data_IF_102538598215
#
_entry.id   IF_102538598215
#
_cell.length_a   1.000
_cell.length_b   1.000
_cell.length_c   1.000
_cell.angle_alpha   90.00
_cell.angle_beta   90.00
_cell.angle_gamma   90.00
#
_symmetry.space_group_name_H-M   'P 1'
#
loop_
_entity.id
_entity.type
_entity.pdbx_description
1 polymer ?
#
# COMPACT_ATOMS: atom_id res chain seq x y z
N UNK A 1 -12.33 -2.11 15.02
CA UNK A 1 -11.52 -2.25 13.57
C UNK A 1 -11.19 -3.83 13.46
N UNK A 2 -12.27 -4.25 12.09
CA UNK A 2 -11.68 -6.07 11.66
C UNK A 2 -10.48 -5.59 10.74
N UNK A 3 -9.84 -6.80 10.71
CA UNK A 3 -8.96 -7.09 9.81
C UNK A 3 -8.72 -8.48 9.46
N UNK A 4 -9.37 -8.30 7.91
CA UNK A 4 -9.32 -9.89 7.29
C UNK A 4 -7.75 -10.41 6.55
N UNK A 5 -7.12 -11.25 6.38
CA UNK A 5 -6.35 -11.63 5.30
C UNK A 5 -6.76 -12.06 4.16
N UNK A 6 -6.88 -12.24 3.98
CA UNK A 6 -7.19 -12.85 2.27
C UNK A 6 -5.94 -14.20 1.46
N UNK A 7 -4.71 -13.13 1.89
CA UNK A 7 -3.73 -14.23 1.17
C UNK A 7 -2.89 -13.64 -0.15
N UNK A 8 -1.75 -13.73 0.19
CA UNK A 8 -1.27 -12.87 -0.95
C UNK A 8 -1.54 -13.69 -2.86
N UNK A 9 -2.21 -14.70 -2.83
CA UNK A 9 -2.20 -15.36 -3.95
C UNK A 9 -3.90 -14.96 -4.32
N UNK A 10 -4.42 -14.61 -3.42
CA UNK A 10 -6.00 -14.24 -3.94
C UNK A 10 -6.43 -13.16 -4.75
N UNK A 11 -5.55 -12.62 -5.45
CA UNK A 11 -5.45 -11.46 -6.41
C UNK A 11 -4.84 -11.71 -7.80
N UNK A 12 -4.51 -13.13 -7.94
CA UNK A 12 -3.80 -13.59 -8.76
C UNK A 12 -5.22 -14.40 -9.78
N UNK A 13 -4.52 -14.25 -11.26
CA UNK A 13 -5.49 -15.10 -12.13
C UNK A 13 -6.05 -16.46 -11.89
N UNK A 14 -5.19 -17.31 -11.20
CA UNK A 14 -5.98 -18.19 -10.89
C UNK A 14 -6.41 -18.61 -9.94
N UNK A 15 -7.05 -18.32 -8.79
CA UNK A 15 -7.63 -17.51 -7.88
C UNK A 15 -8.81 -16.55 -8.39
N UNK A 16 -8.50 -15.50 -8.61
CA UNK A 16 -9.39 -14.36 -9.04
C UNK A 16 -10.08 -13.91 -7.82
N UNK A 17 -9.78 -13.71 -6.95
CA UNK A 17 -9.97 -12.44 -5.82
C UNK A 17 -11.30 -12.99 -5.18
N UNK A 18 -11.44 -14.28 -5.34
CA UNK A 18 -12.62 -15.02 -4.64
C UNK A 18 -12.91 -14.78 -3.00
N UNK A 19 -11.58 -14.76 -2.62
CA UNK A 19 -11.41 -14.49 -0.78
C UNK A 19 -11.93 -13.26 -0.76
N UNK A 20 -11.31 -12.54 -1.09
CA UNK A 20 -11.56 -10.68 -1.37
C UNK A 20 -12.96 -10.42 -1.59
N UNK A 21 -13.53 -10.59 -2.52
CA UNK A 21 -14.88 -10.65 -2.48
C UNK A 21 -16.18 -11.23 -1.47
N UNK A 22 -15.63 -12.28 -0.70
CA UNK A 22 -16.31 -12.86 -0.08
C UNK A 22 -16.30 -12.32 0.98
N UNK A 23 -15.04 -11.92 1.42
CA UNK A 23 -14.78 -10.78 2.89
C UNK A 23 -15.61 -9.53 2.24
N UNK A 24 -15.53 -9.16 1.56
CA UNK A 24 -16.10 -8.00 1.12
C UNK A 24 -18.04 -8.12 1.39
N UNK A 25 -18.62 -8.99 0.52
CA UNK A 25 -19.97 -9.69 1.09
C UNK A 25 -20.61 -9.61 2.87
N UNK A 26 -19.37 -10.18 3.69
CA UNK A 26 -19.44 -10.28 5.05
C UNK A 26 -19.28 -9.12 5.56
N UNK A 27 -18.24 -8.23 5.31
CA UNK A 27 -18.47 -6.60 5.85
C UNK A 27 -19.82 -5.61 5.39
N UNK A 28 -19.74 -6.06 4.43
CA UNK A 28 -21.22 -5.55 3.84
C UNK A 28 -22.39 -5.63 4.46
N UNK A 29 -22.55 -7.07 4.99
CA UNK A 29 -23.69 -7.28 5.98
C UNK A 29 -23.50 -7.30 7.32
N UNK A 30 -22.37 -7.15 7.99
CA UNK A 30 -22.19 -6.32 8.97
C UNK A 30 -22.53 -5.07 9.70
N UNK A 31 -23.28 -4.72 10.45
CA UNK A 31 -24.15 -2.99 10.90
C UNK A 31 -23.02 -2.61 11.36
N UNK A 32 -22.07 -3.33 12.22
CA UNK A 32 -20.92 -2.55 13.05
C UNK A 32 -19.87 -1.82 12.14
N UNK A 33 -19.66 -2.36 11.01
CA UNK A 33 -19.05 -1.95 9.81
C UNK A 33 -19.30 -0.79 8.91
N UNK A 34 -18.53 -0.03 9.39
CA UNK A 34 -19.08 1.85 8.53
C UNK A 34 -18.18 1.81 7.25
N UNK A 35 -17.29 1.37 7.25
CA UNK A 35 -16.13 1.36 5.81
C UNK A 35 -15.62 0.10 5.65
N UNK A 36 -15.32 -0.13 4.31
CA UNK A 36 -14.03 -0.71 4.47
C UNK A 36 -12.73 -0.53 3.01
N UNK A 37 -11.95 -1.16 3.69
CA UNK A 37 -10.66 -0.89 3.19
C UNK A 37 -10.02 -2.28 2.45
N UNK A 38 -9.84 -1.97 1.04
CA UNK A 38 -9.04 -3.13 0.13
C UNK A 38 -7.52 -2.54 0.58
N UNK A 39 -6.45 -3.48 0.94
CA UNK A 39 -5.15 -3.42 0.58
C UNK A 39 -4.68 -4.13 0.33
N UNK A 40 -3.91 -4.20 -0.74
CA UNK A 40 -3.14 -5.24 -1.45
C UNK A 40 -1.59 -4.59 -2.25
N UNK A 41 -0.49 -5.64 -2.49
CA UNK A 41 0.19 -5.29 -3.62
C UNK A 41 -0.52 -4.93 -4.97
N UNK A 42 0.43 -4.83 -5.96
CA UNK A 42 0.11 -4.54 -7.31
C UNK A 42 -0.43 -6.64 -7.60
N UNK A 43 -1.20 -6.30 -8.18
CA UNK A 43 -1.74 -7.73 -8.67
C UNK A 43 -2.45 -7.85 -10.13
N UNK A 44 -2.66 -8.88 -10.47
CA UNK A 44 -3.15 -9.06 -11.70
C UNK A 44 -4.45 -7.68 -11.74
N UNK A 45 -5.00 -7.05 -13.08
CA UNK A 45 -5.19 -5.87 -13.38
C UNK A 45 -6.49 -6.47 -13.70
N UNK A 46 -6.99 -7.37 -14.44
CA UNK A 46 -7.70 -8.00 -14.67
C UNK A 46 -8.77 -8.47 -13.21
N UNK A 47 -8.33 -9.17 -12.57
CA UNK A 47 -8.80 -9.47 -10.94
C UNK A 47 -8.61 -8.42 -10.11
N UNK A 48 -8.16 -7.32 -10.02
CA UNK A 48 -8.29 -5.45 -9.18
C UNK A 48 -9.55 -4.97 -9.62
N UNK A 49 -9.85 -5.38 -11.12
CA UNK A 49 -10.81 -4.62 -12.01
C UNK A 49 -12.09 -5.18 -11.15
N UNK A 50 -12.10 -6.79 -11.18
CA UNK A 50 -13.41 -6.93 -10.87
C UNK A 50 -13.41 -7.25 -9.52
N UNK A 51 -12.54 -6.97 -8.45
CA UNK A 51 -12.55 -6.40 -7.39
C UNK A 51 -13.42 -5.30 -6.96
N UNK A 52 -12.76 -4.10 -7.79
CA UNK A 52 -13.40 -3.02 -8.08
C UNK A 52 -14.91 -2.36 -8.41
N UNK A 53 -15.02 -3.56 -9.14
CA UNK A 53 -16.42 -3.65 -9.85
C UNK A 53 -17.26 -4.19 -9.10
N UNK A 54 -16.91 -5.34 -8.06
CA UNK A 54 -17.70 -6.05 -6.76
C UNK A 54 -18.08 -4.89 -5.57
N UNK A 55 -16.93 -3.97 -5.36
CA UNK A 55 -16.91 -2.81 -4.77
C UNK A 55 -18.07 -1.81 -4.89
N UNK A 56 -18.08 -1.26 -6.00
CA UNK A 56 -19.36 -0.44 -6.66
C UNK A 56 -20.61 -1.62 -6.08
N UNK A 57 -20.85 -2.75 -6.02
CA UNK A 57 -22.42 -3.36 -5.78
C UNK A 57 -22.52 -3.00 -4.84
N UNK A 58 -21.36 -2.57 -3.55
CA UNK A 58 -21.75 -2.72 -1.85
C UNK A 58 -22.23 -0.83 -1.33
N UNK A 59 -23.14 -0.89 -0.81
CA UNK A 59 -24.00 0.46 -0.37
C UNK A 59 -22.59 1.19 1.10
N UNK A 60 -21.86 0.61 1.71
CA UNK A 60 -20.91 0.95 2.28
C UNK A 60 -19.58 1.50 1.55
N UNK A 61 -19.07 2.97 1.94
CA UNK A 61 -17.87 3.40 1.59
C UNK A 61 -16.79 2.02 1.21
N UNK A 62 -16.18 2.38 -0.08
CA UNK A 62 -14.85 1.85 0.18
C UNK A 62 -13.95 2.40 -0.27
N UNK A 63 -12.40 2.53 0.90
CA UNK A 63 -11.19 2.82 0.41
C UNK A 63 -10.40 1.63 -0.27
N UNK A 64 -9.74 1.87 -1.56
CA UNK A 64 -8.67 1.11 -2.07
C UNK A 64 -7.33 1.39 -2.48
N UNK A 65 -6.45 0.84 -1.78
CA UNK A 65 -5.12 0.90 -2.22
C UNK A 65 -4.46 -0.41 -2.71
N UNK A 66 -4.29 -0.63 -4.21
CA UNK A 66 -3.46 -1.68 -4.57
C UNK A 66 -2.00 -0.85 -4.82
N UNK A 67 -1.00 -1.35 -3.83
CA UNK A 67 0.36 -0.70 -4.41
C UNK A 67 1.08 -0.69 -5.76
N UNK A 68 1.14 0.82 -5.80
CA UNK A 68 2.11 0.30 -7.58
C UNK A 68 0.61 0.68 -8.54
N UNK A 69 -0.29 0.14 -8.29
CA UNK A 69 -1.43 0.98 -9.50
C UNK A 69 -1.42 2.19 -9.55
N UNK A 70 -1.84 2.45 -10.86
CA UNK A 70 -1.83 3.91 -11.80
C UNK A 70 -3.58 4.21 -11.32
N UNK A 71 -3.66 5.75 -11.02
CA UNK A 71 -4.93 6.24 -11.68
C UNK A 71 -5.98 5.84 -11.98
N UNK A 72 -6.00 5.20 -13.30
CA UNK A 72 -6.26 4.87 -14.63
C UNK A 72 -7.51 3.19 -14.09
N UNK A 73 -6.70 2.58 -12.93
CA UNK A 73 -7.40 1.78 -12.28
C UNK A 73 -8.82 1.82 -11.81
N UNK A 74 -8.61 2.90 -10.98
CA UNK A 74 -9.80 3.72 -10.09
C UNK A 74 -10.85 4.32 -10.53
N UNK A 75 -10.70 4.92 -12.51
CA UNK A 75 -11.39 5.75 -13.06
C UNK A 75 -12.79 4.97 -13.17
N UNK A 76 -14.03 5.41 -13.00
CA UNK A 76 -15.15 5.33 -13.59
C UNK A 76 -15.63 4.17 -11.91
N UNK A 77 -15.09 4.00 -10.88
CA UNK A 77 -15.29 3.16 -9.83
C UNK A 77 -15.97 4.27 -8.82
N UNK A 78 -16.68 3.58 -7.99
CA UNK A 78 -17.14 4.20 -6.72
C UNK A 78 -16.28 4.96 -5.51
N UNK A 79 -15.27 3.45 -5.59
CA UNK A 79 -13.99 3.92 -4.49
C UNK A 79 -13.45 4.62 -4.58
N UNK A 80 -13.19 4.91 -3.20
CA UNK A 80 -11.60 5.98 -2.81
C UNK A 80 -10.33 5.33 -3.19
N UNK A 81 -9.98 5.88 -4.37
CA UNK A 81 -8.70 5.07 -4.58
C UNK A 81 -7.16 5.89 -4.00
N UNK A 82 -6.47 5.49 -3.62
CA UNK A 82 -5.08 5.72 -2.92
C UNK A 82 -4.16 5.01 -3.51
N UNK A 83 -2.65 5.67 -3.10
CA UNK A 83 -1.58 5.31 -3.83
C UNK A 83 -0.62 4.71 -3.21
N UNK A 84 -0.95 5.15 -1.51
CA UNK A 84 0.38 4.31 -0.79
C UNK A 84 -0.79 4.35 0.92
N UNK A 85 -0.50 3.48 1.93
CA UNK A 85 -1.08 3.26 3.32
C UNK A 85 -1.20 4.35 3.99
N UNK A 86 -1.00 5.20 4.02
CA UNK A 86 -0.82 6.61 4.76
C UNK A 86 -2.31 7.10 4.11
N UNK A 87 -2.45 7.28 3.31
CA UNK A 87 -3.50 8.02 2.46
C UNK A 87 -4.47 7.45 2.29
N UNK A 88 -4.38 6.26 2.24
CA UNK A 88 -5.34 5.16 2.49
C UNK A 88 -5.88 5.59 3.88
N UNK A 89 -5.17 5.49 5.29
CA UNK A 89 -5.28 5.64 5.94
C UNK A 89 -6.37 6.72 6.75
N UNK A 90 -5.82 8.01 5.80
CA UNK A 90 -6.50 9.35 6.42
C UNK A 90 -8.01 8.97 5.83
N UNK A 91 -8.01 8.86 4.16
CA UNK A 91 -9.05 8.38 3.62
C UNK A 91 -10.29 7.88 4.63
N UNK A 92 -9.85 6.97 5.01
CA UNK A 92 -10.57 6.15 6.07
C UNK A 92 -11.18 6.80 7.26
N UNK A 93 -10.43 7.52 7.77
CA UNK A 93 -10.53 8.24 8.84
C UNK A 93 -11.75 9.22 8.34
N UNK A 94 -11.11 9.87 7.62
CA UNK A 94 -12.02 11.28 6.82
C UNK A 94 -13.59 10.62 6.62
N UNK A 95 -13.67 9.52 5.84
CA UNK A 95 -15.16 9.39 5.25
C UNK A 95 -15.90 8.82 6.77
N UNK A 96 -15.35 8.22 7.96
CA UNK A 96 -16.10 7.58 8.81
C UNK A 96 -16.36 8.86 9.52
N UNK A 97 -15.01 9.65 10.21
CA UNK A 97 -15.41 10.94 11.22
C UNK A 97 -16.03 12.30 10.87
N UNK A 98 -15.60 12.52 9.34
CA UNK A 98 -15.95 13.98 9.11
C UNK A 98 -14.56 14.96 9.31
N UNK A 99 -13.47 14.54 9.78
CA UNK A 99 -12.56 14.74 10.44
C UNK A 99 -11.64 14.68 9.79
N UNK A 100 -10.17 15.42 9.60
CA UNK A 100 -8.79 15.47 8.68
C UNK A 100 -8.11 14.69 9.91
N UNK A 101 -7.32 13.47 10.16
CA UNK A 101 -6.55 13.04 10.93
C UNK A 101 -5.40 13.48 11.19
N UNK A 102 -4.97 13.33 12.28
CA UNK A 102 -3.56 13.90 12.11
C UNK A 102 -2.97 12.67 12.37
N UNK A 103 -2.38 13.06 11.43
CA UNK A 103 -1.09 11.52 11.16
C UNK A 103 0.30 11.73 11.03
N UNK A 104 1.08 11.41 12.34
CA UNK A 104 2.64 11.43 11.90
C UNK A 104 2.93 12.28 12.15
N UNK A 105 3.85 12.81 11.67
CA UNK A 105 4.95 14.31 11.92
C UNK A 105 3.99 15.44 11.12
N UNK A 106 4.38 16.45 11.69
CA UNK A 106 4.33 17.71 10.50
C UNK A 106 5.26 18.04 9.80
N UNK A 107 5.06 18.86 8.74
CA UNK A 107 5.94 18.77 7.83
C UNK A 107 7.30 19.31 8.41
N UNK A 108 7.11 20.45 9.53
CA UNK A 108 8.42 21.00 9.99
C UNK A 108 8.92 20.04 11.09
N UNK A 109 8.42 18.97 11.77
CA UNK A 109 8.75 17.94 12.85
C UNK A 109 9.57 16.65 11.49
N UNK A 110 8.69 16.68 10.49
CA UNK A 110 9.56 15.43 9.12
C UNK A 110 11.29 16.17 9.19
N UNK A 111 11.33 17.40 8.42
CA UNK A 111 12.33 18.67 8.63
C UNK A 111 13.48 17.98 9.35
N UNK A 112 12.53 18.56 10.74
CA UNK A 112 13.81 19.05 11.51
C UNK A 112 14.75 17.27 12.11
N UNK A 113 13.61 16.30 12.00
CA UNK A 113 14.16 15.13 12.31
C UNK A 113 15.17 14.76 11.39
N UNK A 114 15.15 14.68 9.99
CA UNK A 114 15.76 14.55 8.84
C UNK A 114 16.75 15.22 8.85
N UNK A 115 17.07 16.24 9.33
CA UNK A 115 18.58 17.32 8.98
C UNK A 115 19.35 16.95 10.52
N UNK A 116 18.69 16.15 11.79
CA UNK A 116 19.13 15.33 12.60
C UNK A 116 19.67 14.25 12.16
N UNK A 117 19.15 13.80 11.99
CA UNK A 117 19.91 11.66 11.40
C UNK A 117 20.63 12.61 10.33
N UNK A 118 20.68 13.51 9.44
CA UNK A 118 21.61 13.78 8.39
C UNK A 118 22.87 13.93 9.17
N UNK A 119 22.75 14.56 10.76
CA UNK A 119 23.86 15.46 10.77
C UNK A 119 24.76 14.39 11.64
N UNK A 120 23.88 13.29 12.30
CA UNK A 120 24.19 12.25 13.25
C UNK A 120 24.83 10.80 12.43
N UNK A 121 24.65 11.43 10.50
CA UNK A 121 25.56 9.94 9.51
C UNK A 121 27.03 10.49 9.55
N UNK A 122 27.89 9.51 9.85
CA UNK A 122 29.36 9.98 9.07
C UNK A 122 29.19 10.14 7.71
N UNK A 123 30.11 11.21 7.09
CA UNK A 123 30.37 10.94 5.91
C UNK A 123 30.82 9.66 4.73
N UNK A 124 30.77 8.66 5.74
CA UNK A 124 31.21 7.34 4.99
C UNK A 124 30.03 6.89 4.61
N UNK A 125 28.57 6.75 5.69
CA UNK A 125 27.67 6.11 5.35
C UNK A 125 26.84 7.00 3.76
N UNK A 126 27.36 6.25 2.63
CA UNK A 126 26.66 6.86 1.52
C UNK A 126 25.41 5.98 1.07
N UNK A 127 25.28 5.06 2.16
CA UNK A 127 23.78 3.68 1.51
C UNK A 127 22.69 3.79 2.17
N UNK A 128 21.27 4.04 1.74
CA UNK A 128 20.57 3.54 2.81
C UNK A 128 20.35 1.50 2.88
N UNK A 129 19.83 1.44 4.17
CA UNK A 129 19.77 -0.41 3.48
C UNK A 129 18.45 -1.03 4.00
N UNK A 130 16.85 -1.10 4.05
CA UNK A 130 15.88 -1.10 4.29
C UNK A 130 15.91 -2.73 5.07
N UNK A 131 15.50 -2.86 5.80
CA UNK A 131 14.92 -4.44 5.78
C UNK A 131 13.73 -4.66 6.84
N UNK A 132 12.81 -5.31 5.83
CA UNK A 132 11.63 -5.54 6.18
C UNK A 132 11.18 -6.53 6.98
N UNK A 133 10.07 -6.69 7.67
CA UNK A 133 9.37 -8.16 8.09
C UNK A 133 8.38 -8.70 6.76
N UNK A 134 8.32 -7.62 6.01
CA UNK A 134 6.67 -7.60 4.47
C UNK A 134 7.01 -6.93 3.35
N UNK A 135 6.74 -7.75 2.85
CA UNK A 135 6.74 -7.12 0.93
C UNK A 135 5.88 -5.75 0.88
N UNK A 136 5.05 -5.45 1.35
CA UNK A 136 4.05 -4.17 1.75
C UNK A 136 4.87 -3.09 1.93
N UNK A 137 5.64 -2.98 3.18
CA UNK A 137 6.18 -1.99 3.58
C UNK A 137 7.35 -2.00 2.78
N UNK A 138 8.22 -2.95 1.84
CA UNK A 138 9.27 -3.00 1.03
C UNK A 138 8.98 -1.72 -0.08
N UNK A 139 8.14 -2.48 -0.71
CA UNK A 139 7.15 -1.91 -1.92
C UNK A 139 6.81 -0.27 -1.63
N UNK A 140 6.18 -0.12 -0.44
CA UNK A 140 6.03 1.35 -0.39
C UNK A 140 7.28 2.10 -0.51
N UNK A 141 8.12 1.59 0.54
CA UNK A 141 9.76 2.32 0.35
C UNK A 141 10.24 2.38 -0.78
N UNK A 142 10.21 1.49 -1.35
CA UNK A 142 10.42 1.59 -2.86
C UNK A 142 9.85 2.85 -3.57
N UNK A 143 8.88 2.53 -3.92
CA UNK A 143 7.89 3.29 -4.32
C UNK A 143 7.94 4.98 -3.83
N UNK A 144 7.77 5.02 -2.68
CA UNK A 144 8.66 6.48 -1.96
C UNK A 144 10.14 7.09 -2.46
N UNK A 145 10.82 6.20 -2.92
CA UNK A 145 12.02 6.28 -3.16
C UNK A 145 12.18 6.95 -4.71
N UNK A 146 11.50 6.01 -5.49
CA UNK A 146 11.36 6.35 -6.84
C UNK A 146 10.37 8.22 -7.29
N UNK A 147 9.74 8.04 -6.23
CA UNK A 147 9.02 8.97 -6.54
C UNK A 147 9.62 10.65 -6.37
N UNK A 148 10.60 10.58 -5.02
CA UNK A 148 11.14 11.42 -4.09
C UNK A 148 12.61 11.77 -4.34
N UNK A 149 12.82 10.75 -4.50
CA UNK A 149 14.74 10.69 -4.93
C UNK A 149 14.84 9.69 -6.29
N UNK A 150 14.04 9.99 -7.36
CA UNK A 150 14.15 9.45 -8.73
C UNK A 150 16.01 8.99 -9.44
N UNK A 151 17.04 9.86 -9.00
CA UNK A 151 18.22 9.65 -9.19
C UNK A 151 18.60 8.71 -8.63
N UNK A 152 18.11 7.65 -6.90
CA UNK A 152 19.19 6.62 -6.28
C UNK A 152 18.88 5.38 -7.16
N UNK A 153 19.87 4.76 -7.47
CA UNK A 153 19.63 3.13 -7.95
C UNK A 153 19.72 2.21 -6.60
N UNK A 154 18.16 1.65 -6.95
CA UNK A 154 17.50 0.88 -5.78
C UNK A 154 17.62 -0.55 -5.99
N UNK A 155 18.04 -0.86 -4.96
CA UNK A 155 18.33 -2.46 -5.72
C UNK A 155 17.57 -3.34 -4.40
N UNK A 156 16.70 -4.42 -4.51
CA UNK A 156 15.67 -5.30 -4.04
C UNK A 156 15.82 -6.59 -4.07
N UNK A 157 16.04 -7.68 -3.28
CA UNK A 157 16.18 -9.47 -3.24
C UNK A 157 14.59 -9.59 -4.13
N UNK A 158 13.68 -9.12 -4.51
CA UNK A 158 12.21 -9.31 -5.08
C UNK A 158 12.70 -9.01 -6.56
N UNK A 159 13.75 -8.33 -7.18
CA UNK A 159 14.14 -8.35 -8.44
C UNK A 159 14.75 -9.75 -9.01
N UNK A 160 14.62 -9.92 -10.06
CA UNK A 160 15.54 -10.75 -10.68
C UNK A 160 17.11 -10.20 -11.32
N UNK A 161 17.19 -9.08 -10.64
CA UNK A 161 18.61 -8.52 -10.99
C UNK A 161 19.92 -9.44 -10.15
N UNK A 162 20.95 -9.24 -11.16
CA UNK A 162 22.43 -9.64 -10.73
C UNK A 162 22.70 -9.60 -9.01
N UNK A 163 21.98 -8.40 -8.82
CA UNK A 163 22.49 -7.82 -7.31
C UNK A 163 21.69 -8.70 -6.45
N UNK A 164 20.57 -8.80 -7.09
CA UNK A 164 19.21 -9.49 -5.73
C UNK A 164 19.42 -11.25 -6.26
N UNK A 165 20.10 -11.81 -7.02
CA UNK A 165 20.80 -13.02 -7.01
C UNK A 165 22.04 -13.19 -6.25
N UNK A 166 23.13 -12.08 -5.94
CA UNK A 166 24.04 -12.23 -5.00
C UNK A 166 23.42 -12.55 -3.55
N UNK A 167 22.66 -11.38 -3.17
CA UNK A 167 21.85 -10.89 -2.03
C UNK A 167 21.33 -13.06 -1.51
N UNK A 168 20.59 -13.70 -2.63
CA UNK A 168 20.20 -14.38 -2.10
C UNK A 168 21.19 -16.00 -2.17
N UNK A 169 22.63 -16.14 -2.56
CA UNK A 169 22.91 -16.85 -2.21
C UNK A 169 24.44 -16.70 -1.56
N UNK A 170 24.28 -15.63 -0.70
CA UNK A 170 25.33 -14.96 0.75
C UNK A 170 24.37 -16.14 1.63
N UNK A 171 24.49 -17.17 1.96
CA UNK A 171 23.82 -17.62 3.44
C UNK A 171 25.37 -17.58 4.06
#
# INVERSE_FOLDING_TARGET
TCVLGTGGRDLKKPVGGVSMMADMDRLERDDDTKLICLVSMLADRDVMEKVLEKADTLSKPVVAVFLGADEELYKGHKVTGTFNLTDAAKACVRLVTGKEPNLGLTAQEREELAQRCADSLSPERKYFRGLYTGGTFSEETLMTFRAEAPELTLYTNRDNTEYARRLKTHK
#
